data_IF_098212506009
#
_entry.id   IF_098212506009
#
_cell.length_a   1.000
_cell.length_b   1.000
_cell.length_c   1.000
_cell.angle_alpha   90.00
_cell.angle_beta   90.00
_cell.angle_gamma   90.00
#
_symmetry.space_group_name_H-M   'P 1'
#
loop_
_entity.id
_entity.type
_entity.pdbx_description
1 polymer ?
#
# COMPACT_ATOMS: atom_id res chain seq x y z
N UNK A 1 31.85 -45.03 20.39
CA UNK A 1 30.39 -45.00 20.68
C UNK A 1 30.09 -43.16 20.75
N UNK A 2 29.90 -42.69 20.18
CA UNK A 2 29.63 -41.21 19.81
C UNK A 2 28.39 -40.83 18.87
N UNK A 3 27.27 -40.81 19.52
CA UNK A 3 26.05 -40.79 18.53
C UNK A 3 25.84 -39.09 18.66
N UNK A 4 26.47 -38.22 17.39
CA UNK A 4 25.82 -37.00 17.43
C UNK A 4 24.43 -36.76 17.30
N UNK A 5 23.90 -36.35 18.30
CA UNK A 5 22.76 -35.22 18.00
C UNK A 5 22.75 -34.57 17.12
N UNK A 6 22.50 -33.82 15.69
CA UNK A 6 22.13 -33.04 15.26
C UNK A 6 20.70 -32.73 15.12
N UNK A 7 20.43 -31.22 16.22
CA UNK A 7 19.44 -30.51 16.81
C UNK A 7 18.95 -29.73 15.16
N UNK A 8 17.88 -30.06 14.26
CA UNK A 8 17.66 -29.32 13.06
C UNK A 8 16.80 -28.08 13.81
N UNK A 9 17.46 -27.02 13.90
CA UNK A 9 17.18 -25.44 13.92
C UNK A 9 16.21 -25.46 12.78
N UNK A 10 14.91 -25.92 12.84
CA UNK A 10 13.38 -24.92 11.89
C UNK A 10 13.55 -23.84 12.37
N UNK A 11 14.36 -22.68 11.97
CA UNK A 11 13.50 -21.19 12.26
C UNK A 11 12.75 -21.17 10.48
N UNK A 12 11.69 -20.53 11.25
CA UNK A 12 10.08 -19.99 10.73
C UNK A 12 10.70 -18.59 10.26
N UNK A 13 11.32 -19.01 8.71
CA UNK A 13 11.68 -17.58 8.33
C UNK A 13 10.47 -16.85 7.61
N UNK A 14 10.29 -15.31 8.60
CA UNK A 14 9.42 -14.54 8.53
C UNK A 14 10.13 -14.05 7.44
N UNK A 15 9.16 -13.42 6.56
CA UNK A 15 9.77 -12.68 5.02
C UNK A 15 9.14 -11.29 5.53
N UNK A 16 10.27 -10.50 6.51
CA UNK A 16 10.21 -9.07 6.45
C UNK A 16 10.06 -8.37 4.93
N UNK A 17 9.21 -7.66 4.24
CA UNK A 17 9.67 -6.63 2.82
C UNK A 17 9.57 -5.15 3.69
N UNK A 18 10.74 -4.37 3.27
CA UNK A 18 10.59 -3.25 3.14
C UNK A 18 9.42 -2.67 1.59
N UNK A 19 8.82 -1.79 2.31
CA UNK A 19 7.71 -1.12 1.46
C UNK A 19 7.54 0.23 1.27
N UNK A 20 7.80 0.99 0.32
CA UNK A 20 7.88 2.23 0.33
C UNK A 20 6.16 2.77 0.23
N UNK A 21 5.50 3.19 1.31
CA UNK A 21 4.23 3.76 1.53
C UNK A 21 4.32 5.25 0.99
N UNK A 22 3.67 5.98 -0.32
CA UNK A 22 3.12 7.50 -0.27
C UNK A 22 1.87 7.99 0.44
N UNK A 23 2.14 9.29 1.20
CA UNK A 23 0.77 9.61 1.93
C UNK A 23 0.92 11.64 1.43
N UNK A 24 -0.57 12.19 1.19
CA UNK A 24 0.16 13.14 1.03
C UNK A 24 -1.07 13.63 2.77
N UNK A 25 -0.11 14.71 3.03
CA UNK A 25 -0.68 15.72 4.24
C UNK A 25 -0.85 16.67 3.56
N UNK A 26 -2.44 16.77 3.44
CA UNK A 26 -3.05 18.61 3.50
C UNK A 26 -2.54 19.79 4.10
N UNK A 27 -1.77 20.66 3.95
CA UNK A 27 -1.42 22.18 4.51
C UNK A 27 -2.09 22.20 5.76
N UNK A 28 -1.76 21.85 7.05
CA UNK A 28 -3.21 22.14 8.15
C UNK A 28 -3.01 23.76 8.55
N UNK A 29 -4.36 24.48 8.39
CA UNK A 29 -4.85 25.24 8.40
C UNK A 29 -4.42 26.20 10.02
N UNK A 30 -4.33 25.47 10.91
CA UNK A 30 -3.98 25.52 12.71
C UNK A 30 -2.64 24.68 13.26
N UNK A 31 -2.11 25.59 14.21
CA UNK A 31 -1.04 25.26 14.85
C UNK A 31 -1.63 23.28 15.07
N UNK A 32 -2.35 23.60 15.71
CA UNK A 32 -3.36 22.26 16.41
C UNK A 32 -2.98 20.90 15.01
N UNK A 33 -3.64 21.27 14.23
CA UNK A 33 -3.57 20.46 12.70
C UNK A 33 -2.40 20.20 12.51
N UNK A 34 -0.91 21.46 12.61
CA UNK A 34 -0.29 21.03 12.14
C UNK A 34 0.95 20.25 13.20
N UNK A 35 0.67 19.85 14.88
CA UNK A 35 1.26 19.32 15.17
C UNK A 35 0.79 17.29 14.93
N UNK A 36 -0.64 17.53 14.91
CA UNK A 36 -1.42 16.71 13.88
C UNK A 36 -0.64 15.65 13.02
N UNK A 37 -0.71 17.06 12.17
CA UNK A 37 -0.01 16.49 10.53
C UNK A 37 1.63 16.28 10.59
N UNK A 38 2.35 16.82 11.95
CA UNK A 38 3.62 16.25 11.78
C UNK A 38 3.87 14.84 12.52
N UNK A 39 3.27 14.53 13.14
CA UNK A 39 3.11 13.29 14.04
C UNK A 39 1.84 12.13 13.53
N UNK A 40 1.39 12.43 12.00
CA UNK A 40 0.53 11.77 11.47
C UNK A 40 1.21 10.76 11.37
N UNK A 41 0.53 9.39 11.87
CA UNK A 41 0.59 8.03 11.78
C UNK A 41 0.50 7.81 10.35
N UNK A 42 0.84 7.07 9.86
CA UNK A 42 0.90 5.99 8.66
C UNK A 42 -0.96 5.79 8.45
N UNK A 43 -1.90 6.00 7.97
CA UNK A 43 -3.03 4.80 7.73
C UNK A 43 -2.93 3.58 7.34
N UNK A 44 -3.55 2.69 8.32
CA UNK A 44 -3.20 1.20 8.20
C UNK A 44 -3.98 1.10 6.71
N UNK A 45 -4.79 1.83 6.45
CA UNK A 45 -5.39 1.48 5.01
C UNK A 45 -4.21 1.76 3.73
N UNK A 46 -3.44 2.79 3.58
CA UNK A 46 -2.21 3.07 3.01
C UNK A 46 -1.35 1.84 3.02
N UNK A 47 -0.83 0.74 4.15
CA UNK A 47 -0.21 0.12 4.16
C UNK A 47 -0.57 -1.68 3.64
N UNK A 48 -2.02 -1.62 4.05
CA UNK A 48 -2.95 -2.18 3.43
C UNK A 48 -2.63 -2.81 1.87
N UNK A 49 -2.55 -2.18 1.06
CA UNK A 49 -2.26 -2.32 -0.50
C UNK A 49 -1.44 -3.11 -0.82
N UNK A 50 -0.41 -3.11 0.32
CA UNK A 50 0.55 -4.35 -0.04
C UNK A 50 0.23 -5.69 0.13
N UNK A 51 -0.65 -5.73 0.61
CA UNK A 51 -1.68 -7.16 1.02
C UNK A 51 -3.11 -7.37 0.40
N UNK A 52 -3.69 -8.62 -0.23
CA UNK A 52 -4.72 -9.20 -0.83
C UNK A 52 -5.72 -8.55 -0.27
N UNK A 53 -6.27 -7.55 -0.79
CA UNK A 53 -7.67 -6.79 -0.53
C UNK A 53 -8.79 -7.70 -1.42
N UNK A 54 -10.04 -8.64 -1.03
CA UNK A 54 -11.19 -8.58 -1.67
C UNK A 54 -12.03 -7.40 -2.11
N UNK A 55 -12.55 -7.32 -3.08
CA UNK A 55 -13.07 -6.45 -3.83
C UNK A 55 -14.49 -7.28 -4.75
N UNK A 56 -15.16 -6.43 -4.69
CA UNK A 56 -16.60 -6.80 -5.43
C UNK A 56 -17.04 -5.65 -6.03
N UNK A 57 -17.74 -5.72 -7.70
CA UNK A 57 -17.95 -4.67 -8.13
C UNK A 57 -19.29 -4.41 -8.42
N UNK A 58 -20.41 -3.72 -7.80
CA UNK A 58 -21.63 -3.55 -7.84
C UNK A 58 -22.26 -1.86 -8.83
N UNK A 59 -22.02 -2.37 -10.16
CA UNK A 59 -22.01 -0.98 -11.26
C UNK A 59 -20.74 -0.16 -10.82
N UNK A 60 -20.65 0.70 -10.62
CA UNK A 60 -19.47 1.78 -10.45
C UNK A 60 -18.76 1.83 -9.30
N UNK A 61 -19.73 1.11 -8.03
CA UNK A 61 -19.31 1.12 -6.79
C UNK A 61 -18.17 -0.10 -6.32
N UNK A 62 -17.14 0.02 -5.92
CA UNK A 62 -16.23 -0.96 -5.44
C UNK A 62 -16.43 -1.61 -4.04
N UNK A 63 -16.82 -2.57 -3.53
CA UNK A 63 -17.01 -3.17 -2.09
C UNK A 63 -15.22 -3.73 -1.86
N UNK A 64 -15.25 -3.35 -0.96
CA UNK A 64 -13.58 -3.70 -0.12
C UNK A 64 -13.45 -4.50 0.79
N UNK A 65 -13.00 -5.80 1.04
CA UNK A 65 -12.76 -6.35 2.26
C UNK A 65 -11.25 -6.75 2.64
N UNK A 66 -11.25 -6.76 3.86
CA UNK A 66 -9.62 -7.22 3.88
C UNK A 66 -9.44 -8.21 5.14
N UNK A 67 -9.16 -9.01 4.79
CA UNK A 67 -9.24 -10.28 5.42
C UNK A 67 -7.46 -11.02 5.62
N UNK A 68 -6.45 -10.16 5.42
CA UNK A 68 -5.30 -10.39 5.48
C UNK A 68 -4.68 -10.34 7.09
N UNK A 69 -4.16 -11.33 7.52
CA UNK A 69 -3.42 -10.81 8.67
C UNK A 69 -1.76 -10.45 8.39
N UNK A 70 -1.72 -9.41 8.97
CA UNK A 70 -0.33 -8.51 8.74
C UNK A 70 0.12 -7.73 10.02
N UNK A 71 1.67 -7.93 10.38
CA UNK A 71 1.75 -6.79 10.90
C UNK A 71 2.98 -6.18 10.56
N UNK A 72 3.00 -4.45 10.23
CA UNK A 72 3.61 -3.55 10.04
C UNK A 72 4.73 -2.87 11.03
N UNK A 73 5.86 -2.46 10.81
CA UNK A 73 6.48 -1.10 11.36
C UNK A 73 6.61 -0.48 10.70
N UNK A 74 7.31 0.67 10.88
CA UNK A 74 7.82 1.83 10.20
C UNK A 74 8.86 2.50 11.02
N UNK A 75 9.91 3.30 10.35
CA UNK A 75 10.98 4.02 10.57
C UNK A 75 10.76 5.36 10.71
N UNK A 76 9.30 5.88 10.24
CA UNK A 76 8.97 7.23 10.54
C UNK A 76 8.70 7.88 8.84
N UNK A 77 8.24 8.84 8.67
CA UNK A 77 7.80 9.82 7.30
C UNK A 77 9.01 11.01 7.17
N UNK A 78 9.08 10.74 5.78
CA UNK A 78 9.99 12.10 5.49
C UNK A 78 9.10 12.38 4.47
N UNK A 79 9.29 14.17 4.11
CA UNK A 79 8.94 14.51 3.44
C UNK A 79 9.72 14.57 2.11
N UNK A 80 8.79 14.37 1.21
CA UNK A 80 9.76 14.14 -0.02
C UNK A 80 9.67 15.56 -1.23
N UNK A 81 8.58 16.15 -1.08
CA UNK A 81 7.96 17.06 -2.27
C UNK A 81 7.02 17.71 -1.26
N UNK A 82 6.98 19.22 -1.49
CA UNK A 82 5.92 20.20 -1.22
C UNK A 82 5.20 20.81 -2.69
N UNK A 83 3.84 20.49 -2.97
CA UNK A 83 3.10 21.16 -3.94
C UNK A 83 1.67 21.68 -3.33
N UNK A 84 1.34 22.31 -4.31
CA UNK A 84 0.06 23.32 -4.30
C UNK A 84 -1.31 22.57 -2.91
N UNK A 85 -1.32 21.59 -3.36
CA UNK A 85 -2.77 20.67 -2.31
C UNK A 85 -2.55 19.86 -1.03
N UNK A 86 -0.39 20.16 -0.51
CA UNK A 86 -0.16 19.69 0.50
C UNK A 86 1.58 19.33 0.05
N UNK A 87 1.90 18.09 1.44
CA UNK A 87 3.87 17.88 1.25
C UNK A 87 3.05 15.63 1.07
N UNK A 88 3.84 15.59 0.22
CA UNK A 88 4.19 14.35 -0.31
C UNK A 88 5.21 13.56 1.04
N UNK A 89 4.83 12.98 1.97
CA UNK A 89 5.21 11.56 2.40
C UNK A 89 5.84 10.74 2.16
N UNK A 90 7.16 9.94 2.47
CA UNK A 90 7.70 8.68 2.01
C UNK A 90 7.89 7.63 3.30
N UNK A 91 7.12 7.19 3.71
CA UNK A 91 7.42 5.91 4.86
C UNK A 91 8.13 5.09 4.61
N UNK A 92 9.42 4.18 4.92
CA UNK A 92 9.65 2.97 4.84
C UNK A 92 8.77 2.58 5.83
N UNK A 93 8.01 1.06 5.09
CA UNK A 93 7.50 0.29 5.86
C UNK A 93 7.75 -1.39 5.89
N UNK A 94 8.28 -1.86 7.32
CA UNK A 94 8.29 -3.16 7.48
C UNK A 94 7.18 -3.94 7.58
N UNK A 95 6.79 -5.28 6.25
CA UNK A 95 5.77 -5.79 6.68
C UNK A 95 6.21 -7.20 6.61
N UNK A 96 5.46 -7.49 7.98
CA UNK A 96 5.19 -8.87 8.12
C UNK A 96 4.01 -9.58 7.89
N UNK A 97 4.08 -10.49 6.73
CA UNK A 97 2.54 -11.00 6.40
C UNK A 97 2.83 -12.60 6.96
N UNK A 98 1.89 -12.68 7.94
CA UNK A 98 1.77 -14.05 8.22
C UNK A 98 1.22 -15.61 6.98
N UNK A 99 1.24 -15.04 6.22
CA UNK A 99 0.78 -16.03 5.16
C UNK A 99 1.54 -15.22 4.23
N UNK A 100 1.92 -16.32 2.86
CA UNK A 100 2.30 -16.17 1.57
C UNK A 100 1.14 -15.35 0.65
N UNK A 101 1.39 -14.32 -0.03
CA UNK A 101 0.85 -13.46 -1.21
C UNK A 101 0.46 -15.00 -2.37
N UNK A 102 -1.14 -14.66 -2.59
CA UNK A 102 -1.61 -15.57 -3.87
C UNK A 102 -0.54 -15.57 -4.46
N UNK A 103 -0.51 -16.17 -5.68
CA UNK A 103 0.23 -16.16 -7.10
C UNK A 103 -0.92 -15.16 -7.85
N UNK A 104 -0.15 -13.98 -8.26
CA UNK A 104 -1.18 -12.82 -9.41
C UNK A 104 -1.42 -13.62 -10.95
N UNK A 105 -2.69 -13.59 -11.16
CA UNK A 105 -3.10 -14.04 -12.73
C UNK A 105 -2.84 -12.94 -13.46
N UNK A 106 -2.84 -11.96 -13.28
CA UNK A 106 -3.06 -10.55 -14.09
C UNK A 106 -2.02 -9.55 -13.31
N UNK A 107 -1.19 -8.33 -13.87
CA UNK A 107 -0.81 -7.60 -13.32
C UNK A 107 -1.08 -6.46 -14.16
N UNK A 108 -1.21 -5.27 -13.57
CA UNK A 108 -1.35 -4.16 -14.34
C UNK A 108 -0.57 -2.85 -13.70
N UNK A 109 -0.24 -2.11 -15.15
CA UNK A 109 0.43 -1.19 -14.10
C UNK A 109 -0.50 0.19 -14.28
N UNK A 110 -0.18 1.09 -13.31
CA UNK A 110 -1.24 2.31 -13.28
C UNK A 110 -0.12 3.40 -12.73
N UNK A 111 -0.21 4.35 -13.94
CA UNK A 111 0.12 5.96 -13.13
C UNK A 111 -0.45 6.89 -12.22
N UNK A 112 0.05 7.41 -11.62
CA UNK A 112 -1.30 8.12 -10.98
C UNK A 112 -0.10 9.82 -11.16
N UNK A 113 -0.71 10.69 -11.38
CA UNK A 113 -0.14 12.24 -11.70
C UNK A 113 0.17 12.65 -9.84
N UNK A 114 0.75 13.50 -9.40
CA UNK A 114 0.81 14.18 -8.12
C UNK A 114 -0.43 14.74 -8.20
N UNK A 115 -0.78 15.58 -9.18
CA UNK A 115 -1.71 16.42 -9.31
C UNK A 115 -3.64 16.20 -8.99
N UNK A 116 -3.19 14.31 -8.89
CA UNK A 116 -4.84 13.42 -8.73
C UNK A 116 -5.18 13.57 -7.37
N UNK A 117 -3.33 13.73 -6.65
CA UNK A 117 -3.33 13.34 -4.99
C UNK A 117 -3.62 14.74 -4.18
N UNK A 118 -4.19 14.98 -2.99
CA UNK A 118 -4.54 16.02 -2.46
C UNK A 118 -6.18 16.49 -2.79
N UNK A 119 -6.74 15.80 -3.80
CA UNK A 119 -8.11 17.07 -4.03
C UNK A 119 -9.19 16.77 -3.19
N UNK A 120 -9.06 15.89 -2.12
CA UNK A 120 -10.47 15.37 -1.25
C UNK A 120 -11.39 14.63 -2.24
N UNK A 121 -11.07 14.15 -3.03
CA UNK A 121 -11.49 12.64 -3.78
C UNK A 121 -11.41 11.24 -3.40
N UNK A 122 -12.22 10.49 -3.26
CA UNK A 122 -11.69 9.15 -2.38
C UNK A 122 -10.28 8.70 -3.22
N UNK A 123 -9.60 8.18 -2.17
CA UNK A 123 -8.40 7.50 -2.05
C UNK A 123 -7.09 8.88 -2.56
N UNK A 124 -7.61 10.16 -2.48
CA UNK A 124 -6.65 10.93 -3.32
C UNK A 124 -5.21 11.44 -2.27
N UNK A 125 -5.59 11.09 -0.97
CA UNK A 125 -4.29 10.97 -0.17
C UNK A 125 -3.09 10.14 -0.26
N UNK A 126 -3.59 8.95 -0.69
CA UNK A 126 -2.34 8.02 -1.54
C UNK A 126 -2.73 7.51 -2.36
N UNK A 127 -1.54 7.54 -3.65
CA UNK A 127 -1.12 7.28 -4.75
C UNK A 127 -1.60 5.56 -4.68
N UNK A 128 -0.78 4.88 -3.59
CA UNK A 128 -1.26 3.18 -3.76
C UNK A 128 -2.69 2.85 -3.71
N UNK A 129 -4.09 3.46 -2.99
CA UNK A 129 -5.09 3.46 -2.70
C UNK A 129 -5.74 3.56 -4.15
N UNK A 130 -5.50 4.77 -4.54
CA UNK A 130 -5.90 5.64 -5.54
C UNK A 130 -5.61 4.48 -6.67
N UNK A 131 -4.40 4.03 -6.55
CA UNK A 131 -4.12 3.58 -7.99
C UNK A 131 -4.52 1.70 -7.91
N UNK A 132 -4.95 1.37 -7.02
CA UNK A 132 -5.47 -0.18 -6.51
C UNK A 132 -7.00 0.43 -7.12
N UNK A 133 -7.72 1.20 -6.76
CA UNK A 133 -9.00 1.92 -7.15
C UNK A 133 -9.33 1.66 -8.32
N UNK A 134 -8.01 2.70 -9.03
CA UNK A 134 -8.61 2.52 -10.36
C UNK A 134 -8.15 1.60 -11.33
N UNK A 135 -6.90 0.45 -10.73
CA UNK A 135 -6.68 -0.94 -11.01
C UNK A 135 -8.45 -1.73 -10.93
N UNK A 136 -8.87 -1.70 -10.16
CA UNK A 136 -10.39 -2.85 -10.06
C UNK A 136 -11.36 -1.89 -10.47
N UNK A 137 -11.38 -0.75 -10.98
CA UNK A 137 -12.72 -0.09 -11.49
C UNK A 137 -12.19 -0.80 -13.50
N UNK A 138 -11.04 -0.49 -13.69
CA UNK A 138 -10.25 -0.61 -14.98
C UNK A 138 -10.57 -2.18 -15.50
N UNK A 139 -10.18 -3.20 -14.36
CA UNK A 139 -10.42 -4.70 -14.32
C UNK A 139 -11.72 -5.22 -15.18
N UNK A 140 -11.40 -5.92 -15.71
CA UNK A 140 -12.67 -6.90 -16.29
C UNK A 140 -13.10 -8.15 -14.92
N UNK A 141 -12.26 -7.91 -13.89
CA UNK A 141 -13.23 -8.92 -12.58
C UNK A 141 -14.31 -8.56 -12.15
N UNK A 142 -15.13 -9.20 -11.81
CA UNK A 142 -15.95 -8.63 -11.27
C UNK A 142 -16.19 -8.81 -9.52
N UNK A 143 -15.34 -9.89 -9.18
CA UNK A 143 -14.59 -9.80 -7.83
C UNK A 143 -13.93 -10.80 -7.56
N UNK A 144 -12.63 -10.33 -6.49
CA UNK A 144 -11.48 -11.13 -6.59
C UNK A 144 -10.01 -10.66 -5.66
N UNK A 145 -9.19 -10.57 -5.78
CA UNK A 145 -8.19 -9.98 -4.61
C UNK A 145 -7.05 -8.98 -5.55
N UNK A 146 -6.96 -8.02 -5.15
CA UNK A 146 -5.35 -7.10 -5.71
C UNK A 146 -4.70 -6.53 -4.72
N UNK A 147 -4.11 -6.62 -4.96
CA UNK A 147 -2.86 -5.91 -4.27
C UNK A 147 -1.44 -5.26 -4.95
N UNK A 148 -0.60 -4.24 -4.36
CA UNK A 148 -0.06 -3.55 -4.72
C UNK A 148 1.25 -4.41 -5.05
N UNK A 149 2.16 -4.53 -6.30
CA UNK A 149 3.76 -5.13 -5.74
C UNK A 149 4.65 -4.32 -6.28
N UNK A 150 4.74 -3.08 -6.45
CA UNK A 150 5.23 -2.26 -6.94
C UNK A 150 4.92 -0.71 -6.83
N UNK A 151 5.46 -0.01 -6.20
CA UNK A 151 5.25 1.65 -6.44
C UNK A 151 6.47 2.08 -6.80
N UNK A 152 6.57 3.25 -7.26
CA UNK A 152 7.66 4.19 -7.83
C UNK A 152 7.57 5.38 -8.26
N UNK A 153 8.00 6.60 -7.39
CA UNK A 153 8.10 7.40 -7.90
C UNK A 153 9.14 8.12 -8.32
N UNK A 154 8.80 9.12 -9.79
CA UNK A 154 10.15 9.43 -10.69
C UNK A 154 10.65 10.67 -9.92
N UNK A 155 10.46 11.24 -8.76
CA UNK A 155 10.85 12.15 -8.05
C UNK A 155 10.90 13.58 -8.64
N UNK A 156 9.85 13.49 -9.71
CA UNK A 156 9.03 14.82 -10.32
C UNK A 156 7.52 14.81 -10.30
N UNK A 157 6.62 14.00 -10.76
CA UNK A 157 4.97 14.02 -10.65
C UNK A 157 4.27 12.88 -11.02
N UNK A 158 5.35 11.76 -11.23
CA UNK A 158 4.39 10.41 -11.90
C UNK A 158 4.77 9.42 -10.84
N UNK A 159 4.10 8.79 -10.42
CA UNK A 159 3.83 7.35 -10.09
C UNK A 159 3.69 5.94 -10.82
N UNK A 160 4.60 5.32 -10.84
CA UNK A 160 4.23 3.96 -11.20
C UNK A 160 3.90 3.15 -10.64
N UNK A 161 2.83 2.03 -10.44
CA UNK A 161 2.48 1.08 -9.66
C UNK A 161 2.34 0.55 -9.85
N UNK A 162 2.39 -0.78 -9.89
CA UNK A 162 2.07 -2.45 -10.24
C UNK A 162 0.66 -2.86 -9.26
N UNK A 163 0.14 -3.67 -10.09
CA UNK A 163 -1.19 -3.98 -9.01
C UNK A 163 -1.34 -5.29 -9.62
N UNK A 164 -1.70 -6.42 -8.85
CA UNK A 164 -1.62 -7.49 -9.07
C UNK A 164 -3.24 -8.30 -8.72
N UNK A 165 -3.38 -8.80 -9.62
CA UNK A 165 -5.19 -9.63 -9.30
C UNK A 165 -4.70 -11.47 -9.42
N UNK A 166 -5.59 -11.66 -8.70
CA UNK A 166 -6.45 -13.06 -8.89
C UNK A 166 -7.92 -13.22 -8.24
N UNK A 167 -8.61 -14.14 -8.92
CA UNK A 167 -9.54 -14.23 -8.78
C UNK A 167 -9.93 -15.87 -7.17
N UNK A 168 -8.53 -16.23 -6.99
CA UNK A 168 -8.57 -17.17 -5.49
C UNK A 168 -7.87 -16.40 -4.81
N UNK A 169 -7.97 -17.11 -3.75
CA UNK A 169 -7.05 -16.86 -2.24
C UNK A 169 -6.16 -17.96 -2.28
#
# INVERSE_FOLDING_TARGET
MKKLFIVLIVGLVSSIFAEDVFIVISKPSTEGQNLWATYAQIPIEAVTVYVPTYFSKEGSKVIYQRFFDFSFSSDGGRAIKDFSKGTLYKYSVSLQKKKSLPKAKKIVKITVSLNELGTGAMYSESPGLLALHKAILASSYKSGFAWITAIQFDNKSLFKISVAFTDNM
#
